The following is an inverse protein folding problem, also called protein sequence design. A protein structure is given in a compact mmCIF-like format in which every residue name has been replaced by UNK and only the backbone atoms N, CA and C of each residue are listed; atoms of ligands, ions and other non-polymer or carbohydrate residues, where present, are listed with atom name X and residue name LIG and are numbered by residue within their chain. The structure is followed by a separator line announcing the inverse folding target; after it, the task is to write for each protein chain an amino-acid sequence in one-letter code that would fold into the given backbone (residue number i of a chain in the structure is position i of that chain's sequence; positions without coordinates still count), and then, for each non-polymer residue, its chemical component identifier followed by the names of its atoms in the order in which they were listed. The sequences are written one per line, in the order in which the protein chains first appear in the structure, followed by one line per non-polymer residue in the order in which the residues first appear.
data_IF_999113375647
#
_entry.id   IF_999113375647
#
_cell.length_a   1.000
_cell.length_b   1.000
_cell.length_c   1.000
_cell.angle_alpha   90.00
_cell.angle_beta   90.00
_cell.angle_gamma   90.00
#
_symmetry.space_group_name_H-M   'P 1'
#
loop_
_entity.id
_entity.type
_entity.pdbx_description
1 polymer ?
#
# COMPACT_ATOMS: atom_id res chain seq x y z
N UNK A 1 -2.67 -12.34 6.20
CA UNK A 1 -0.99 -12.40 5.08
C UNK A 1 -1.97 -13.55 4.12
N UNK A 2 -2.20 -14.74 4.82
CA UNK A 2 -2.96 -15.55 4.06
C UNK A 2 -3.76 -15.48 2.91
N UNK A 3 -4.85 -14.91 3.28
CA UNK A 3 -5.66 -14.66 1.83
C UNK A 3 -5.21 -14.13 0.62
N UNK A 4 -4.10 -13.59 0.91
CA UNK A 4 -3.52 -12.72 -0.69
C UNK A 4 -2.88 -13.87 -1.06
N UNK A 5 -2.32 -14.50 -0.34
CA UNK A 5 -1.16 -15.18 -1.29
C UNK A 5 -1.78 -16.11 -1.74
N UNK A 6 -3.02 -16.46 -1.25
CA UNK A 6 -4.03 -18.22 -1.50
C UNK A 6 -4.96 -17.12 -2.23
N UNK A 7 -4.80 -16.34 -3.41
CA UNK A 7 -5.24 -15.83 -4.47
C UNK A 7 -4.87 -14.97 -5.27
N UNK A 8 -2.78 -15.03 -5.79
CA UNK A 8 -2.61 -15.25 -6.49
C UNK A 8 -1.71 -13.24 -6.91
N UNK A 9 -2.44 -12.53 -5.43
CA UNK A 9 -2.24 -11.08 -5.85
C UNK A 9 -0.83 -10.86 -4.97
N UNK A 10 -0.03 -10.13 -5.92
CA UNK A 10 1.21 -9.78 -5.60
C UNK A 10 1.38 -8.62 -4.79
N UNK A 11 1.65 -8.37 -3.21
CA UNK A 11 1.67 -7.45 -2.57
C UNK A 11 2.89 -6.78 -2.42
N UNK A 12 3.08 -5.51 -3.11
CA UNK A 12 4.62 -4.70 -2.99
C UNK A 12 3.88 -3.49 -4.57
N UNK A 13 5.13 -2.48 -4.46
CA UNK A 13 4.93 -1.72 -5.76
C UNK A 13 5.55 -2.34 -6.52
N UNK A 14 5.28 -1.86 -8.13
CA UNK A 14 5.66 -2.00 -8.97
C UNK A 14 7.06 -1.24 -9.22
N UNK A 15 7.50 -0.36 -8.04
CA UNK A 15 8.32 0.95 -8.73
C UNK A 15 9.51 0.73 -8.16
N UNK A 16 10.87 0.60 -8.73
CA UNK A 16 12.47 0.57 -7.79
C UNK A 16 12.50 1.64 -7.10
N UNK A 17 13.10 1.03 -5.87
CA UNK A 17 13.84 1.39 -4.75
C UNK A 17 15.30 2.48 -5.34
N UNK A 18 15.28 3.34 -5.64
CA UNK A 18 15.78 4.51 -6.48
C UNK A 18 16.79 4.90 -5.26
N UNK A 19 16.70 5.50 -4.09
CA UNK A 19 17.04 5.84 -3.19
C UNK A 19 17.81 5.03 -2.39
N UNK A 20 18.95 5.15 -1.59
CA UNK A 20 19.94 3.95 -0.97
C UNK A 20 19.08 4.37 0.75
N UNK A 21 19.04 3.33 1.54
CA UNK A 21 19.16 3.00 2.89
C UNK A 21 20.02 4.61 3.17
N UNK A 22 21.16 4.45 3.11
CA UNK A 22 22.31 5.39 3.69
C UNK A 22 21.78 7.15 3.32
N UNK A 23 21.48 6.87 1.92
CA UNK A 23 20.88 8.33 1.84
C UNK A 23 19.67 8.88 2.29
N UNK A 24 18.84 8.20 2.61
CA UNK A 24 17.62 8.56 3.34
C UNK A 24 17.56 8.68 4.73
N UNK A 25 18.65 8.29 5.68
CA UNK A 25 18.95 8.42 6.99
C UNK A 25 20.06 9.45 7.01
N UNK A 26 20.67 9.60 5.85
CA UNK A 26 21.53 11.19 6.13
C UNK A 26 20.95 11.74 5.98
N UNK A 27 19.83 12.14 5.20
CA UNK A 27 18.48 13.00 4.26
C UNK A 27 17.50 13.30 6.23
N UNK A 28 18.00 12.49 6.70
CA UNK A 28 16.98 12.31 8.33
C UNK A 28 15.51 12.19 7.69
N UNK A 29 15.17 11.33 6.94
CA UNK A 29 13.86 11.15 6.18
C UNK A 29 12.95 10.45 7.48
N UNK A 30 12.11 11.05 8.18
CA UNK A 30 10.99 10.10 8.81
C UNK A 30 10.64 8.67 8.57
N UNK A 31 10.09 7.65 9.22
CA UNK A 31 10.05 6.41 8.79
C UNK A 31 9.16 6.06 7.97
N UNK A 32 7.48 6.95 7.91
CA UNK A 32 6.85 7.13 6.63
C UNK A 32 7.10 6.96 5.27
N UNK A 33 7.62 8.42 5.58
CA UNK A 33 8.76 9.09 3.92
C UNK A 33 9.41 7.88 3.19
N UNK A 34 9.82 6.72 3.66
CA UNK A 34 11.03 5.67 3.49
C UNK A 34 10.67 5.27 2.62
N UNK A 35 9.74 5.98 1.31
CA UNK A 35 9.07 4.85 0.39
C UNK A 35 9.49 4.89 -0.95
N UNK A 36 9.26 4.58 -1.70
CA UNK A 36 10.18 4.29 -3.38
C UNK A 36 9.84 5.88 -3.99
N UNK A 37 9.18 6.96 -3.47
CA UNK A 37 9.37 8.35 -4.14
C UNK A 37 10.26 9.04 -2.88
N UNK A 38 10.90 8.28 -2.26
CA UNK A 38 11.81 9.53 -1.34
C UNK A 38 13.06 9.95 -2.38
N UNK A 39 13.76 9.52 -3.21
CA UNK A 39 14.59 10.07 -4.02
C UNK A 39 14.20 11.52 -4.90
N UNK A 40 12.70 11.94 -4.64
CA UNK A 40 11.88 13.08 -5.08
C UNK A 40 11.50 14.04 -3.65
N UNK A 41 11.98 13.55 -2.83
CA UNK A 41 11.80 14.04 -1.41
C UNK A 41 12.57 14.69 -0.71
N UNK A 42 14.35 14.20 -1.23
CA UNK A 42 15.37 14.68 -0.65
C UNK A 42 15.68 15.99 -1.23
N UNK A 43 15.52 16.27 -2.77
CA UNK A 43 15.98 17.32 -3.26
C UNK A 43 14.40 18.42 -3.13
N UNK A 44 13.25 17.97 -3.13
CA UNK A 44 12.30 18.86 -2.44
C UNK A 44 12.60 19.72 -0.92
N UNK A 45 13.31 18.64 -0.29
CA UNK A 45 13.70 19.39 1.07
C UNK A 45 14.33 20.12 1.53
N UNK A 46 15.54 19.95 0.18
CA UNK A 46 16.89 21.13 -0.15
C UNK A 46 15.92 22.38 -0.58
N UNK A 47 14.99 21.96 -1.34
CA UNK A 47 14.93 22.92 -2.03
C UNK A 47 14.06 24.28 -0.93
N UNK A 48 12.93 23.61 -0.13
CA UNK A 48 12.14 24.16 0.68
C UNK A 48 12.92 24.67 1.89
N UNK A 49 14.18 24.27 2.49
CA UNK A 49 15.10 25.07 3.02
C UNK A 49 15.73 25.98 2.68
N UNK A 50 16.29 26.22 1.20
CA UNK A 50 16.77 27.47 0.52
C UNK A 50 15.89 28.34 0.84
N UNK A 51 14.44 28.14 0.47
CA UNK A 51 13.75 29.03 -0.28
C UNK A 51 12.94 29.51 0.61
N UNK A 52 12.61 29.10 2.08
CA UNK A 52 12.29 29.68 3.16
C UNK A 52 10.71 28.71 3.36
N UNK A 53 10.08 27.62 2.96
CA UNK A 53 9.31 26.81 2.21
C UNK A 53 7.98 28.08 2.19
N UNK A 54 8.54 28.97 1.01
CA UNK A 54 7.56 29.70 0.71
C UNK A 54 6.71 28.88 -0.61
N UNK A 55 5.30 29.21 -0.74
CA UNK A 55 4.20 28.44 -1.28
C UNK A 55 4.89 28.24 -2.83
N UNK A 56 5.27 29.35 -3.62
CA UNK A 56 5.35 29.60 -4.91
C UNK A 56 6.57 29.05 -5.33
N UNK A 57 7.46 28.37 -4.65
CA UNK A 57 8.89 27.75 -4.52
C UNK A 57 8.33 26.42 -4.96
N UNK A 58 9.65 25.77 -5.70
CA UNK A 58 9.84 24.16 -5.95
C UNK A 58 8.56 23.61 -6.02
N UNK A 59 7.79 24.41 -6.68
CA UNK A 59 6.40 23.73 -7.56
C UNK A 59 7.05 21.97 -7.88
N UNK A 60 7.89 22.40 -9.06
CA UNK A 60 7.82 21.28 -9.97
C UNK A 60 7.87 19.80 -9.44
N UNK A 61 9.17 19.94 -8.32
CA UNK A 61 9.73 19.17 -7.64
C UNK A 61 8.47 18.91 -6.37
N UNK A 62 7.54 19.59 -5.98
CA UNK A 62 6.68 19.12 -5.41
C UNK A 62 5.41 18.46 -6.11
N UNK A 63 5.41 18.98 -7.46
CA UNK A 63 4.37 18.15 -8.11
C UNK A 63 5.03 16.78 -8.46
N UNK A 64 5.94 17.01 -9.10
CA UNK A 64 6.59 15.56 -9.38
C UNK A 64 6.60 14.43 -7.66
N UNK A 65 7.09 14.46 -6.95
CA UNK A 65 6.82 13.79 -5.91
C UNK A 65 5.22 13.21 -5.21
N UNK A 66 4.34 14.34 -5.74
CA UNK A 66 2.87 14.15 -5.62
C UNK A 66 2.32 12.93 -6.62
N UNK A 67 2.79 13.22 -7.26
CA UNK A 67 3.12 12.12 -8.70
C UNK A 67 3.24 11.03 -8.45
N UNK A 68 4.60 10.90 -7.98
CA UNK A 68 5.02 9.57 -7.25
C UNK A 68 3.65 9.18 -6.59
N UNK A 69 3.90 10.07 -5.30
CA UNK A 69 3.07 9.01 -4.48
C UNK A 69 1.32 8.72 -4.73
N UNK A 70 0.47 9.70 -6.10
CA UNK A 70 -0.33 9.08 -6.44
C UNK A 70 -0.70 8.08 -7.13
N UNK A 71 0.62 7.77 -7.96
CA UNK A 71 0.60 6.38 -8.70
C UNK A 71 0.91 5.32 -7.55
N UNK A 72 1.30 5.73 -6.96
CA UNK A 72 1.85 4.66 -5.47
C UNK A 72 0.42 3.79 -4.83
N UNK A 73 -0.72 4.69 -4.34
CA UNK A 73 -1.67 4.92 -4.05
C UNK A 73 -2.45 3.84 -4.94
N UNK A 74 -2.76 4.26 -6.37
CA UNK A 74 -3.58 3.80 -7.31
C UNK A 74 -3.04 2.36 -7.52
N UNK A 75 -1.75 1.66 -7.69
CA UNK A 75 -1.12 0.63 -7.65
C UNK A 75 -1.98 -0.27 -6.05
N UNK A 76 -1.81 0.38 -5.16
CA UNK A 76 -2.60 -0.18 -3.71
C UNK A 76 -3.73 -0.50 -4.09
N UNK A 77 -4.74 0.60 -4.48
CA UNK A 77 -6.39 0.40 -4.54
C UNK A 77 -6.19 -0.55 -5.64
N UNK A 78 -5.98 -0.65 -6.61
CA UNK A 78 -5.72 -1.62 -7.74
C UNK A 78 -5.54 -2.88 -7.15
N UNK A 79 -5.00 -3.29 -5.80
CA UNK A 79 -4.24 -4.28 -5.17
C UNK A 79 -5.49 -4.79 -4.16
N UNK A 80 -5.95 -3.58 -3.95
CA UNK A 80 -7.12 -3.93 -2.87
C UNK A 80 -8.16 -4.73 -3.60
N UNK A 81 -8.52 -4.13 -4.52
CA UNK A 81 -10.04 -4.17 -5.00
C UNK A 81 -9.64 -5.75 -5.74
N UNK A 82 -8.68 -6.26 -6.10
CA UNK A 82 -7.90 -7.30 -6.49
C UNK A 82 -8.27 -8.83 -5.34
N UNK A 83 -7.89 -7.75 -3.71
CA UNK A 83 -7.88 -9.31 -2.80
C UNK A 83 -9.41 -8.87 -2.67
N UNK A 84 -10.16 -7.80 -2.34
CA UNK A 84 -11.79 -7.76 -2.06
C UNK A 84 -12.15 -9.09 -2.92
N UNK A 85 -12.66 -8.96 -4.54
CA UNK A 85 -13.24 -9.67 -5.33
C UNK A 85 -12.38 -11.60 -5.31
N UNK A 86 -11.60 -11.29 -4.95
CA UNK A 86 -10.90 -12.97 -4.38
C UNK A 86 -11.46 -13.15 -3.02
N UNK A 87 -11.43 -12.57 -2.30
CA UNK A 87 -12.51 -12.47 -0.95
C UNK A 87 -13.95 -12.86 -1.29
N UNK A 88 -14.64 -12.32 -1.64
CA UNK A 88 -15.51 -12.50 -2.64
C UNK A 88 -16.23 -13.67 -3.11
N UNK A 89 -14.72 -14.20 -4.32
CA UNK A 89 -15.10 -15.36 -5.00
C UNK A 89 -15.12 -16.34 -3.94
N UNK A 90 -14.63 -16.27 -2.79
CA UNK A 90 -14.04 -17.70 -1.70
C UNK A 90 -15.41 -17.58 -0.35
N UNK A 91 -16.02 -16.12 -0.57
CA UNK A 91 -17.11 -16.41 0.05
C UNK A 91 -18.52 -17.06 -0.57
N UNK A 92 -18.72 -16.61 -1.45
CA UNK A 92 -19.61 -17.42 -2.79
C UNK A 92 -19.42 -18.93 -2.83
N UNK A 93 -18.49 -19.17 -2.53
CA UNK A 93 -18.24 -20.86 -2.17
C UNK A 93 -18.34 -21.37 -0.61
N UNK A 94 -18.58 -20.20 0.18
CA UNK A 94 -19.18 -20.80 1.39
C UNK A 94 -20.11 -20.81 1.54
N UNK A 95 -21.69 -20.25 0.61
CA UNK A 95 -22.71 -20.22 0.96
C UNK A 95 -23.61 -21.21 0.48
N UNK A 96 -22.95 -22.21 -0.04
CA UNK A 96 -24.01 -23.78 0.06
C UNK A 96 -23.70 -24.87 0.90
N UNK A 97 -24.15 -24.50 2.12
CA UNK A 97 -24.00 -25.51 3.14
C UNK A 97 -25.42 -25.09 4.25
N UNK A 98 -26.87 -25.84 3.33
CA UNK A 98 -27.72 -25.62 4.47
C UNK A 98 -27.24 -26.36 5.27
N UNK A 99 -27.07 -25.95 6.29
CA UNK A 99 -26.97 -26.48 7.86
C UNK A 99 -28.02 -26.70 8.54
N UNK A 100 -28.71 -28.25 8.87
CA UNK A 100 -30.09 -28.06 9.42
C UNK A 100 -29.42 -27.97 11.13
N UNK A 101 -30.04 -26.77 11.49
CA UNK A 101 -29.87 -26.32 13.04
C UNK A 101 -30.39 -27.70 13.91
N UNK A 102 -30.23 -28.93 13.94
CA UNK A 102 -29.76 -29.84 15.15
C UNK A 102 -28.55 -30.66 14.93
N UNK A 103 -27.68 -30.56 15.99
CA UNK A 103 -26.75 -31.83 16.17
C UNK A 103 -27.44 -33.05 16.55
N UNK A 104 -27.59 -34.19 15.63
CA UNK A 104 -27.69 -35.50 16.04
C UNK A 104 -27.25 -35.88 17.26
N UNK A 105 -27.41 -36.59 18.02
CA UNK A 105 -27.07 -37.48 18.84
C UNK A 105 -26.93 -37.09 20.14
N UNK A 106 -27.75 -36.48 20.98
CA UNK A 106 -27.59 -36.72 22.28
C UNK A 106 -28.34 -37.84 22.67
N UNK A 107 -27.76 -39.17 22.85
CA UNK A 107 -28.60 -40.52 23.52
C UNK A 107 -29.15 -40.02 24.67
N UNK A 108 -29.70 -39.81 25.32
CA UNK A 108 -30.20 -40.00 27.17
C UNK A 108 -30.28 -41.46 27.18
N UNK A 109 -29.51 -41.97 28.19
CA UNK A 109 -29.37 -43.32 29.13
C UNK A 109 -29.96 -42.89 30.17
#
# INVERSE_FOLDING_TARGET
MEAAAAAGVQLGTSKPQIATQAEMSEARLPLPYRDQCAHLLIPLNKCRVAEYYLPWKCEPERHAYEKCQYELVMERMIQMQKIREAQEAKSKGAATIGVPLIPSTAKLS
#
